data_IF_221209523000
#
_entry.id   IF_221209523000
#
_cell.length_a   1.000
_cell.length_b   1.000
_cell.length_c   1.000
_cell.angle_alpha   90.00
_cell.angle_beta   90.00
_cell.angle_gamma   90.00
#
_symmetry.space_group_name_H-M   'P 1'
#
loop_
_entity.id
_entity.type
_entity.pdbx_description
1 polymer ?
#
# COMPACT_ATOMS: atom_id res chain seq x y z
N UNK A 1 8.61 -1.31 -12.20
CA UNK A 1 8.19 -2.01 -10.87
C UNK A 1 7.86 -1.53 -10.04
N UNK A 2 6.32 -1.04 -8.87
CA UNK A 2 6.84 -0.73 -7.96
C UNK A 2 6.42 -1.34 -6.69
N UNK A 3 7.56 -1.38 -5.74
CA UNK A 3 7.34 -2.56 -4.12
C UNK A 3 6.12 -1.74 -3.71
N UNK A 4 5.60 -2.86 -3.13
CA UNK A 4 4.38 -2.75 -2.19
C UNK A 4 5.05 -3.43 -0.66
N UNK A 5 4.82 -2.81 0.11
CA UNK A 5 5.71 -2.96 1.52
C UNK A 5 4.29 -2.79 2.63
N UNK A 6 4.08 -4.21 3.34
CA UNK A 6 2.70 -4.67 4.10
C UNK A 6 3.61 -4.33 5.31
N UNK A 7 3.53 -3.51 6.43
CA UNK A 7 3.63 -2.99 7.83
C UNK A 7 3.04 -3.45 9.00
N UNK A 8 3.72 -3.67 9.83
CA UNK A 8 3.42 -3.96 11.09
C UNK A 8 2.00 -5.18 11.51
N UNK A 9 1.32 -5.26 12.14
CA UNK A 9 0.40 -6.34 11.81
C UNK A 9 -0.26 -7.38 10.43
N UNK A 10 0.09 -6.60 9.37
CA UNK A 10 -0.53 -7.06 8.38
C UNK A 10 0.27 -8.45 7.67
N UNK A 11 1.23 -8.59 8.32
CA UNK A 11 2.34 -9.54 8.11
C UNK A 11 2.53 -10.31 7.19
N UNK A 12 2.65 -9.75 5.83
CA UNK A 12 2.82 -10.40 4.86
C UNK A 12 4.11 -9.85 3.90
N UNK A 13 4.66 -10.87 3.35
CA UNK A 13 6.00 -10.44 2.54
C UNK A 13 5.69 -9.17 1.41
N UNK A 14 6.52 -8.41 1.09
CA UNK A 14 6.24 -7.22 0.15
C UNK A 14 6.21 -8.06 -1.30
N UNK A 15 5.14 -7.62 -1.80
CA UNK A 15 5.54 -8.30 -3.35
C UNK A 15 5.27 -6.80 -4.58
N UNK A 16 6.07 -7.30 -5.70
CA UNK A 16 6.58 -6.47 -6.48
C UNK A 16 4.99 -6.34 -8.15
N UNK A 17 4.46 -5.17 -8.33
CA UNK A 17 3.64 -4.71 -8.89
C UNK A 17 4.05 -3.78 -10.00
N UNK A 18 3.19 -4.05 -11.66
CA UNK A 18 3.35 -3.39 -12.53
C UNK A 18 1.96 -2.44 -12.71
N UNK A 19 2.25 -1.16 -11.65
CA UNK A 19 0.94 -0.24 -11.51
C UNK A 19 1.10 1.48 -11.86
N UNK A 20 0.42 2.06 -12.11
CA UNK A 20 0.97 3.22 -12.45
C UNK A 20 0.03 4.40 -11.55
N UNK A 21 -0.79 4.19 -10.58
CA UNK A 21 -1.68 5.20 -9.36
C UNK A 21 -1.72 4.24 -8.46
N UNK A 22 -2.39 4.52 -7.35
CA UNK A 22 -2.92 4.04 -6.08
C UNK A 22 -4.32 3.46 -6.48
N UNK A 23 -4.85 4.33 -7.28
CA UNK A 23 -6.95 3.38 -7.54
C UNK A 23 -6.58 2.16 -8.56
N UNK A 24 -5.36 1.99 -9.23
CA UNK A 24 -4.90 0.40 -9.70
C UNK A 24 -4.53 -0.91 -8.72
N UNK A 25 -3.37 0.26 -7.76
CA UNK A 25 -2.99 -0.97 -6.70
C UNK A 25 -4.31 -1.16 -5.54
N UNK A 26 -5.42 -0.47 -5.54
CA UNK A 26 -5.96 -0.97 -4.74
C UNK A 26 -6.76 -1.85 -5.00
N UNK A 27 -6.99 -1.81 -6.54
CA UNK A 27 -8.51 -2.26 -7.83
C UNK A 27 -7.63 -4.39 -7.06
N UNK A 28 -5.86 -4.16 -7.15
CA UNK A 28 -5.03 -5.90 -7.35
C UNK A 28 -5.59 -6.07 -5.59
N UNK A 29 -4.95 -5.17 -4.76
CA UNK A 29 -5.14 -5.37 -3.54
C UNK A 29 -6.15 -5.99 -2.86
N UNK A 30 -7.44 -5.44 -3.18
CA UNK A 30 -8.96 -6.04 -2.80
C UNK A 30 -9.18 -7.25 -3.33
N UNK A 31 -8.40 -8.06 -4.30
CA UNK A 31 -8.64 -9.67 -4.95
C UNK A 31 -7.90 -9.95 -3.38
N UNK A 32 -6.94 -9.85 -2.99
CA UNK A 32 -6.48 -10.57 -1.51
C UNK A 32 -7.58 -10.30 -0.32
N UNK A 33 -8.44 -11.32 0.16
CA UNK A 33 -9.42 -11.27 1.11
C UNK A 33 -8.73 -10.86 2.52
N UNK A 34 -7.28 -11.26 3.16
CA UNK A 34 -6.72 -11.12 3.88
C UNK A 34 -6.73 -9.64 4.19
N UNK A 35 -6.70 -8.83 3.08
CA UNK A 35 -5.95 -7.50 2.55
C UNK A 35 -7.42 -6.49 3.33
N UNK A 36 -8.78 -7.14 2.92
CA UNK A 36 -10.12 -6.51 2.90
C UNK A 36 -10.19 -5.89 4.50
N UNK A 37 -9.58 -6.14 5.31
CA UNK A 37 -10.15 -5.41 7.00
C UNK A 37 -8.77 -4.19 6.92
N UNK A 38 -7.76 -4.29 6.63
CA UNK A 38 -6.56 -3.80 6.06
C UNK A 38 -7.00 -2.11 5.71
N UNK A 39 -7.43 -2.55 4.18
CA UNK A 39 -7.63 -1.24 3.17
C UNK A 39 -8.40 -0.38 3.71
N UNK A 40 -9.09 -0.47 4.29
CA UNK A 40 -9.69 0.51 4.08
C UNK A 40 -9.33 1.54 6.32
N UNK A 41 -7.89 1.10 6.60
CA UNK A 41 -7.39 1.36 7.91
C UNK A 41 -6.38 1.98 7.56
N UNK A 42 -5.78 1.50 6.51
CA UNK A 42 -4.42 1.84 6.42
C UNK A 42 -4.00 3.31 6.26
N UNK A 43 -2.88 4.17 6.19
CA UNK A 43 -2.18 4.94 5.86
C UNK A 43 -1.24 4.41 4.56
N UNK A 44 -0.85 5.27 3.55
CA UNK A 44 -0.13 5.06 2.59
C UNK A 44 0.84 6.07 2.23
N UNK A 45 1.63 5.17 2.48
CA UNK A 45 3.49 6.15 1.85
C UNK A 45 3.81 5.71 0.63
N UNK A 46 4.26 6.75 0.01
CA UNK A 46 5.25 6.38 -1.08
C UNK A 46 6.65 6.91 -0.95
N UNK A 47 7.52 5.87 -0.95
CA UNK A 47 9.13 6.49 -0.69
C UNK A 47 9.36 7.33 0.59
N UNK A 48 8.66 6.66 1.98
CA UNK A 48 8.52 7.30 3.21
C UNK A 48 7.72 8.37 3.39
N UNK A 49 7.20 9.02 2.44
CA UNK A 49 6.19 10.24 2.89
C UNK A 49 4.58 9.20 2.43
N UNK A 50 3.83 10.08 3.73
CA UNK A 50 2.50 9.87 3.54
C UNK A 50 1.67 10.50 2.56
N UNK A 51 1.13 10.33 1.84
CA UNK A 51 0.06 10.37 0.51
C UNK A 51 -1.20 9.84 0.53
N UNK A 52 -1.95 11.28 0.13
CA UNK A 52 -3.64 10.97 0.30
C UNK A 52 -4.36 11.06 -1.05
N UNK A 53 -3.17 11.83 -2.02
CA UNK A 53 -4.23 11.43 -3.84
C UNK A 53 -3.46 10.27 -4.06
N UNK A 54 -5.19 9.84 -4.47
CA UNK A 54 -5.02 8.60 -4.78
C UNK A 54 -4.99 8.42 -6.71
N UNK A 55 -4.73 9.64 -7.09
CA UNK A 55 -4.51 10.18 -8.15
C UNK A 55 -2.62 10.07 -8.47
N UNK A 56 -2.05 10.08 -7.62
CA UNK A 56 -0.38 10.43 -7.32
C UNK A 56 0.34 8.98 -8.65
N UNK A 57 1.30 9.47 -9.26
CA UNK A 57 1.42 8.86 -10.52
C UNK A 57 2.51 7.74 -9.70
N UNK A 58 2.44 6.53 -10.21
CA UNK A 58 3.46 5.30 -9.43
C UNK A 58 4.83 5.30 -10.57
N UNK A 59 5.94 5.26 -10.28
CA UNK A 59 7.53 5.13 -11.09
C UNK A 59 7.92 4.48 -11.10
N UNK A 60 8.58 3.07 -11.98
CA UNK A 60 9.44 2.53 -11.51
C UNK A 60 10.55 2.51 -10.67
N UNK A 61 10.98 1.71 -9.66
CA UNK A 61 11.60 2.06 -8.50
C UNK A 61 11.24 2.30 -6.95
N UNK A 62 9.86 3.16 -7.53
CA UNK A 62 8.64 3.42 -6.41
C UNK A 62 8.34 2.51 -4.87
N UNK A 63 8.05 2.73 -3.89
CA UNK A 63 8.08 2.06 -2.90
C UNK A 63 6.64 2.32 -2.12
N UNK A 64 5.59 1.64 -2.11
CA UNK A 64 4.73 2.25 -1.30
C UNK A 64 4.60 1.02 -0.24
N UNK A 65 4.15 1.61 1.00
CA UNK A 65 4.19 1.14 2.11
C UNK A 65 2.53 1.28 2.31
N UNK A 66 1.96 0.11 3.50
CA UNK A 66 0.81 0.33 4.05
C UNK A 66 0.75 0.42 5.24
N UNK A 67 0.46 1.53 6.02
CA UNK A 67 0.77 1.47 7.30
C UNK A 67 -0.86 1.45 7.93
N UNK A 68 -0.87 -0.15 8.73
CA UNK A 68 -2.10 -0.04 9.72
C UNK A 68 -1.87 1.19 10.70
N UNK A 69 -3.38 0.83 11.29
CA UNK A 69 -3.54 1.94 12.65
C UNK A 69 -2.76 1.54 13.39
N UNK A 70 -1.66 2.09 14.17
CA UNK A 70 -0.73 1.82 15.57
C UNK A 70 -1.27 2.05 16.63
N UNK A 71 -1.72 1.27 17.20
CA UNK A 71 -2.22 1.50 18.66
C UNK A 71 -0.94 2.27 19.40
N UNK A 72 -0.54 3.61 19.49
CA UNK A 72 0.17 3.97 20.88
C UNK A 72 -0.48 4.38 21.87
N UNK A 73 0.56 2.82 22.52
CA UNK A 73 0.36 2.98 24.12
C UNK A 73 0.86 4.71 24.59
#
# INVERSE_FOLDING_TARGET
>A
MVKIEFLGPINKESIELKVSNLKELKEILKQDESLKEWLGLCAVALNDKIIFDENQVLNSGDKISLLPPVGGG
#
